data_IF_549744922468
#
_entry.id   IF_549744922468
#
_cell.length_a   1.000
_cell.length_b   1.000
_cell.length_c   1.000
_cell.angle_alpha   90.00
_cell.angle_beta   90.00
_cell.angle_gamma   90.00
#
_symmetry.space_group_name_H-M   'P 1'
#
loop_
_entity.id
_entity.type
_entity.pdbx_description
1 polymer ?
#
# COMPACT_ATOMS: atom_id res chain seq x y z
N UNK A 1 -18.76 -34.30 -64.53
CA UNK A 1 -19.90 -34.68 -64.12
C UNK A 1 -19.40 -35.90 -63.55
N UNK A 2 -20.23 -35.71 -62.17
CA UNK A 2 -21.27 -35.70 -61.44
C UNK A 2 -21.43 -35.15 -60.22
N UNK A 3 -21.57 -34.04 -59.81
CA UNK A 3 -22.11 -34.05 -58.76
C UNK A 3 -23.29 -35.08 -58.13
N UNK A 4 -23.20 -35.36 -56.61
CA UNK A 4 -24.08 -35.44 -55.99
C UNK A 4 -24.05 -34.35 -54.88
N UNK A 5 -24.97 -34.07 -54.46
CA UNK A 5 -25.16 -33.01 -53.41
C UNK A 5 -26.34 -34.13 -51.97
N UNK A 6 -25.30 -33.36 -50.86
CA UNK A 6 -26.52 -34.07 -49.83
C UNK A 6 -26.43 -32.75 -48.56
N UNK A 7 -27.38 -32.04 -48.74
CA UNK A 7 -27.51 -31.21 -47.42
C UNK A 7 -27.88 -32.03 -46.11
N UNK A 8 -27.09 -31.82 -44.65
CA UNK A 8 -28.00 -31.50 -43.67
C UNK A 8 -27.29 -31.35 -42.96
N UNK A 9 -28.18 -29.85 -42.02
CA UNK A 9 -27.89 -28.98 -41.03
C UNK A 9 -27.31 -30.35 -39.02
N UNK A 10 -26.16 -29.39 -38.96
CA UNK A 10 -26.25 -29.78 -37.40
C UNK A 10 -25.00 -28.58 -37.05
N UNK A 11 -25.99 -27.50 -36.51
CA UNK A 11 -26.16 -27.02 -34.82
C UNK A 11 -24.46 -26.39 -34.20
N UNK A 12 -24.02 -25.58 -34.09
CA UNK A 12 -23.78 -25.27 -33.25
C UNK A 12 -22.57 -25.51 -32.29
N UNK A 13 -21.47 -25.37 -32.54
CA UNK A 13 -20.41 -25.22 -31.64
C UNK A 13 -19.57 -23.79 -31.58
N UNK A 14 -20.81 -22.46 -31.50
CA UNK A 14 -19.97 -21.43 -30.34
C UNK A 14 -19.84 -21.86 -29.09
N UNK A 15 -18.55 -22.65 -28.83
CA UNK A 15 -17.16 -22.54 -28.07
C UNK A 15 -17.42 -21.31 -27.16
N UNK A 16 -18.34 -20.71 -26.75
CA UNK A 16 -17.99 -19.79 -25.77
C UNK A 16 -16.97 -19.75 -24.74
N UNK A 17 -15.42 -19.09 -25.09
CA UNK A 17 -14.83 -18.46 -24.67
C UNK A 17 -15.36 -17.85 -23.51
N UNK A 18 -15.84 -18.64 -22.63
CA UNK A 18 -16.66 -17.64 -21.04
C UNK A 18 -15.52 -16.75 -20.39
N UNK A 19 -14.76 -15.66 -20.39
CA UNK A 19 -14.74 -14.47 -19.37
C UNK A 19 -14.67 -15.55 -18.07
N UNK A 20 -14.23 -16.47 -18.01
CA UNK A 20 -13.44 -16.87 -16.51
C UNK A 20 -13.10 -16.07 -15.46
N UNK A 21 -13.97 -15.02 -15.33
CA UNK A 21 -13.25 -14.14 -14.29
C UNK A 21 -12.06 -14.77 -13.43
N UNK A 22 -10.76 -14.81 -13.56
CA UNK A 22 -9.92 -15.12 -12.60
C UNK A 22 -9.75 -14.36 -11.43
N UNK A 23 -10.80 -15.12 -10.26
CA UNK A 23 -10.45 -14.78 -9.18
C UNK A 23 -8.61 -14.21 -8.89
N UNK A 24 -8.28 -13.31 -9.15
CA UNK A 24 -6.93 -13.40 -9.57
C UNK A 24 -6.27 -13.33 -7.84
N UNK A 25 -5.79 -14.48 -7.46
CA UNK A 25 -5.59 -14.22 -5.94
C UNK A 25 -4.20 -13.24 -5.46
N UNK A 26 -4.19 -13.32 -4.00
CA UNK A 26 -2.95 -12.18 -3.87
C UNK A 26 -2.08 -13.79 -2.66
N UNK A 27 -0.87 -13.67 -2.93
CA UNK A 27 0.26 -14.44 -1.94
C UNK A 27 1.01 -13.13 -1.31
N UNK A 28 0.91 -12.96 -0.17
CA UNK A 28 1.93 -12.55 0.50
C UNK A 28 3.17 -13.25 1.13
N UNK A 29 4.65 -12.86 0.51
CA UNK A 29 5.64 -13.70 1.28
C UNK A 29 6.31 -12.88 2.12
N UNK A 30 6.76 -12.80 3.12
CA UNK A 30 7.23 -12.36 4.13
C UNK A 30 8.73 -12.77 4.65
N UNK A 31 9.62 -11.90 5.10
CA UNK A 31 10.93 -12.60 5.83
C UNK A 31 11.22 -11.38 7.25
N UNK A 32 11.50 -12.54 7.48
CA UNK A 32 12.37 -11.81 9.31
C UNK A 32 13.76 -11.74 8.98
N UNK A 33 14.22 -11.08 9.94
CA UNK A 33 15.89 -10.59 9.77
C UNK A 33 16.40 -11.98 10.79
N UNK A 34 15.82 -12.67 11.54
CA UNK A 34 16.57 -13.55 12.18
C UNK A 34 15.20 -14.97 12.89
N UNK A 35 15.91 -15.96 12.69
CA UNK A 35 15.12 -17.14 13.30
C UNK A 35 14.69 -17.08 14.55
N UNK A 36 14.93 -15.36 15.21
CA UNK A 36 14.68 -15.60 16.90
C UNK A 36 13.27 -15.36 17.06
N UNK A 37 12.46 -14.83 15.96
CA UNK A 37 10.85 -15.17 15.48
C UNK A 37 10.31 -16.26 15.26
N UNK A 38 10.86 -17.31 15.23
CA UNK A 38 10.36 -18.42 14.99
C UNK A 38 9.27 -18.84 15.78
N UNK A 39 7.95 -18.97 15.87
CA UNK A 39 7.25 -19.74 16.64
C UNK A 39 6.24 -18.44 17.12
N UNK A 40 6.44 -17.11 16.65
CA UNK A 40 5.98 -15.92 16.95
C UNK A 40 4.69 -16.19 16.02
N UNK A 41 3.66 -15.55 16.44
CA UNK A 41 1.93 -14.89 15.11
C UNK A 41 2.63 -13.29 14.62
N UNK A 42 2.78 -13.75 13.64
CA UNK A 42 2.05 -12.64 12.21
C UNK A 42 0.56 -12.20 12.28
N UNK A 43 -0.35 -11.45 12.16
CA UNK A 43 -1.48 -10.84 11.72
C UNK A 43 -1.58 -10.61 10.62
N UNK A 44 -2.59 -10.93 10.06
CA UNK A 44 -3.19 -9.84 8.84
C UNK A 44 -4.48 -9.26 9.01
N UNK A 45 -4.43 -8.11 9.26
CA UNK A 45 -5.28 -7.44 9.97
C UNK A 45 -6.32 -6.80 8.44
N UNK A 46 -7.46 -6.84 8.78
CA UNK A 46 -8.28 -5.61 7.62
C UNK A 46 -7.97 -4.42 8.58
N UNK A 47 -8.00 -3.23 7.42
CA UNK A 47 -8.32 -1.80 7.74
C UNK A 47 -9.73 -1.27 8.21
N UNK A 48 -10.61 -2.02 8.01
CA UNK A 48 -11.81 -1.70 7.76
C UNK A 48 -12.68 -2.91 8.46
N UNK A 49 -13.27 -3.28 9.26
CA UNK A 49 -14.33 -4.13 9.58
C UNK A 49 -13.49 -5.02 10.47
N UNK A 50 -12.36 -5.06 10.95
CA UNK A 50 -11.54 -6.40 11.37
C UNK A 50 -12.51 -7.37 12.07
N UNK A 51 -13.18 -7.50 13.19
CA UNK A 51 -13.48 -8.18 14.26
C UNK A 51 -14.23 -9.09 13.30
N UNK A 52 -13.86 -10.54 13.51
CA UNK A 52 -14.15 -12.22 13.06
C UNK A 52 -13.46 -12.30 11.31
N UNK A 53 -12.58 -11.38 10.72
CA UNK A 53 -12.05 -11.11 9.62
C UNK A 53 -10.21 -11.07 9.49
N UNK A 54 -9.68 -11.44 11.07
CA UNK A 54 -8.56 -11.51 11.28
C UNK A 54 -7.44 -12.88 10.92
N UNK A 55 -6.44 -12.73 9.81
CA UNK A 55 -6.03 -14.09 9.39
C UNK A 55 -4.64 -13.99 10.06
N UNK A 56 -3.96 -14.79 10.75
CA UNK A 56 -2.43 -15.09 11.02
C UNK A 56 -1.52 -16.65 10.59
N UNK A 57 -0.43 -16.17 10.70
CA UNK A 57 0.10 -17.69 10.31
C UNK A 57 1.72 -17.65 11.51
N UNK A 58 1.88 -18.65 11.89
CA UNK A 58 3.39 -18.71 12.38
C UNK A 58 4.51 -18.80 12.01
N UNK A 59 5.02 -17.89 11.90
CA UNK A 59 7.04 -17.39 11.46
C UNK A 59 7.42 -19.47 11.76
N UNK A 60 7.64 -19.15 10.87
CA UNK A 60 8.92 -20.68 10.71
C UNK A 60 9.91 -20.17 9.45
N UNK A 61 11.26 -20.43 10.13
CA UNK A 61 12.41 -20.49 9.40
C UNK A 61 12.84 -18.90 9.05
N UNK A 62 12.34 -18.13 10.16
CA UNK A 62 12.85 -16.79 9.81
C UNK A 62 11.73 -15.92 8.23
N UNK A 63 10.46 -16.62 8.28
CA UNK A 63 9.54 -16.25 7.22
C UNK A 63 8.02 -16.76 6.95
N UNK A 64 7.21 -16.20 6.95
CA UNK A 64 5.79 -16.11 6.63
C UNK A 64 5.38 -16.03 5.43
N UNK A 65 3.95 -16.71 5.27
CA UNK A 65 3.16 -16.60 3.81
C UNK A 65 1.70 -16.21 4.27
N UNK A 66 1.11 -15.86 3.43
CA UNK A 66 -0.32 -15.78 3.39
C UNK A 66 -0.84 -15.55 2.02
N UNK A 67 -1.60 -16.35 2.40
CA UNK A 67 -2.52 -16.91 0.51
C UNK A 67 -4.29 -16.04 0.48
N UNK A 68 -4.58 -15.36 -0.36
CA UNK A 68 -5.65 -15.47 0.16
C UNK A 68 -6.83 -14.19 -1.45
N UNK A 69 -7.93 -14.11 -1.17
CA UNK A 69 -8.70 -13.17 -2.15
C UNK A 69 -9.39 -12.42 -1.80
N UNK A 70 -9.77 -11.03 -2.84
CA UNK A 70 -10.16 -10.12 -2.22
C UNK A 70 -8.89 -8.84 -2.33
N UNK A 71 -9.12 -7.72 -2.69
CA UNK A 71 -8.26 -6.25 -2.75
C UNK A 71 -8.79 -5.65 -1.35
N UNK A 72 -8.01 -5.27 -0.71
CA UNK A 72 -8.68 -4.62 0.69
C UNK A 72 -7.41 -3.69 1.48
N UNK A 73 -7.22 -2.93 1.93
CA UNK A 73 -6.19 -2.80 2.39
C UNK A 73 -6.20 -3.48 3.81
N UNK A 74 -5.05 -3.57 4.79
CA UNK A 74 -4.68 -4.84 5.59
C UNK A 74 -3.49 -4.22 6.65
N UNK A 75 -2.98 -4.15 7.59
CA UNK A 75 -1.75 -4.27 8.07
C UNK A 75 -1.23 -5.27 8.82
N UNK A 76 -0.55 -6.00 8.39
CA UNK A 76 0.22 -6.88 9.04
C UNK A 76 1.23 -6.30 10.76
N UNK A 77 0.48 -7.24 11.21
CA UNK A 77 1.23 -6.59 12.78
C UNK A 77 1.34 -8.12 13.30
N UNK A 78 2.73 -8.17 14.07
CA UNK A 78 3.16 -8.64 15.91
C UNK A 78 2.72 -8.32 16.89
N UNK A 79 2.50 -9.08 17.76
CA UNK A 79 2.18 -8.87 19.40
C UNK A 79 3.13 -7.59 19.77
N UNK A 80 2.53 -6.90 20.19
CA UNK A 80 3.37 -5.70 21.25
C UNK A 80 4.68 -5.69 21.15
N UNK A 81 5.03 -6.36 21.90
CA UNK A 81 6.68 -6.51 22.73
C UNK A 81 7.19 -6.67 21.39
N UNK A 82 7.26 -7.31 19.93
CA UNK A 82 8.37 -7.33 19.08
C UNK A 82 8.03 -5.90 18.18
N UNK A 83 7.10 -5.37 18.39
CA UNK A 83 6.87 -4.20 17.71
C UNK A 83 8.01 -3.02 17.70
N UNK A 84 8.83 -3.68 18.83
CA UNK A 84 10.15 -2.53 18.99
C UNK A 84 10.98 -2.79 18.39
N UNK A 85 10.90 -4.17 17.57
CA UNK A 85 11.96 -4.16 16.61
C UNK A 85 11.44 -5.12 15.32
N UNK A 86 10.17 -4.72 14.42
CA UNK A 86 9.60 -4.93 14.06
C UNK A 86 8.13 -4.12 13.70
N UNK A 87 8.65 -3.24 12.45
CA UNK A 87 7.21 -2.35 11.97
C UNK A 87 6.06 -3.02 11.47
N UNK A 88 5.05 -2.09 11.70
CA UNK A 88 3.71 -2.50 11.66
C UNK A 88 3.67 -1.92 9.93
N UNK A 89 3.40 -3.20 9.20
CA UNK A 89 3.48 -2.98 7.26
C UNK A 89 1.54 -2.76 7.07
N UNK A 90 1.52 -1.45 6.14
CA UNK A 90 0.15 -1.46 5.35
C UNK A 90 0.26 -2.59 4.16
N UNK A 91 -0.59 -2.94 3.73
CA UNK A 91 -0.14 -4.09 2.37
C UNK A 91 -1.53 -4.09 1.79
N UNK A 92 -2.13 -3.61 0.88
CA UNK A 92 -2.95 -3.87 -0.38
C UNK A 92 -2.72 -5.23 -0.63
N UNK A 93 -3.93 -6.01 -0.55
CA UNK A 93 -4.12 -7.30 -0.72
C UNK A 93 -4.42 -7.81 -2.15
N UNK A 94 -3.56 -6.64 -3.39
CA UNK A 94 -4.19 -6.60 -4.77
C UNK A 94 -3.78 -8.11 -5.40
N UNK A 95 -4.14 -8.53 -6.21
CA UNK A 95 -3.90 -9.77 -7.25
C UNK A 95 -2.12 -9.27 -7.39
N UNK A 96 -1.67 -10.99 -7.53
CA UNK A 96 0.09 -11.13 -7.36
C UNK A 96 0.48 -11.43 -6.20
N UNK A 97 2.15 -11.43 -6.21
CA UNK A 97 2.94 -12.26 -5.09
C UNK A 97 3.42 -10.89 -4.29
N UNK A 98 3.32 -10.23 -3.23
CA UNK A 98 3.64 -9.60 -2.29
C UNK A 98 4.41 -9.55 -1.35
N UNK A 99 5.88 -9.04 -2.10
CA UNK A 99 6.82 -9.02 -1.14
C UNK A 99 6.94 -8.52 0.17
N UNK A 100 7.13 -9.08 1.51
CA UNK A 100 7.51 -7.90 3.17
C UNK A 100 8.66 -8.24 3.55
N UNK A 101 9.32 -7.39 4.13
CA UNK A 101 10.70 -7.13 4.77
C UNK A 101 10.19 -7.12 6.26
N UNK A 102 10.00 -7.97 7.12
CA UNK A 102 9.27 -7.10 8.32
C UNK A 102 10.51 -7.31 9.38
N UNK A 103 11.13 -5.98 9.48
CA UNK A 103 12.46 -5.67 10.25
C UNK A 103 12.07 -4.23 10.78
N UNK A 104 13.01 -3.76 11.47
CA UNK A 104 12.40 -2.38 11.87
C UNK A 104 12.28 -1.21 10.81
N UNK A 105 12.81 -0.98 9.75
CA UNK A 105 12.05 -0.17 8.60
C UNK A 105 11.02 -0.38 7.54
N UNK A 106 11.15 -1.80 7.82
CA UNK A 106 9.69 -2.69 7.36
C UNK A 106 9.88 -1.85 5.62
N UNK A 107 9.77 -3.18 4.67
CA UNK A 107 8.94 -2.72 3.36
C UNK A 107 8.13 -3.41 2.40
N UNK A 108 7.57 -3.34 1.74
CA UNK A 108 6.59 -4.19 1.03
C UNK A 108 6.84 -3.56 -0.35
N UNK A 109 6.94 -4.84 -1.21
CA UNK A 109 6.82 -4.59 -3.19
C UNK A 109 6.11 -5.56 -3.30
N UNK A 110 6.07 -5.40 -5.36
CA UNK A 110 5.97 -7.15 -5.90
C UNK A 110 4.59 -6.45 -6.47
N UNK A 111 3.89 -5.13 -6.03
CA UNK A 111 2.32 -5.39 -6.96
C UNK A 111 2.37 -3.59 -7.17
N UNK A 112 1.43 -3.03 -7.75
CA UNK A 112 1.76 -1.62 -8.30
C UNK A 112 1.17 -0.71 -6.85
N UNK A 113 0.28 -1.10 -6.62
CA UNK A 113 -0.19 -0.27 -5.56
C UNK A 113 0.77 -0.24 -3.90
N UNK A 114 1.29 -1.43 -3.59
CA UNK A 114 2.31 -1.55 -2.72
C UNK A 114 3.51 -1.09 -3.04
N UNK A 115 3.68 -1.07 -4.21
CA UNK A 115 4.96 -0.24 -4.62
C UNK A 115 5.25 1.49 -4.43
N UNK A 116 4.02 1.71 -4.86
CA UNK A 116 3.20 3.15 -5.23
C UNK A 116 3.72 3.78 -3.34
N UNK A 117 2.64 2.48 -2.58
CA UNK A 117 2.86 3.07 -1.06
C UNK A 117 3.87 3.01 -0.25
N UNK A 118 4.79 2.10 -0.69
CA UNK A 118 6.71 1.86 -0.61
C UNK A 118 7.14 3.19 -0.71
N UNK A 119 6.82 3.53 -1.87
CA UNK A 119 7.57 5.14 -2.59
C UNK A 119 6.97 6.07 -1.20
N UNK A 120 5.54 6.19 -1.23
CA UNK A 120 5.00 7.68 -0.38
C UNK A 120 5.52 7.16 0.93
N UNK A 121 5.71 6.18 1.45
CA UNK A 121 6.14 6.05 2.90
C UNK A 121 7.64 6.36 2.92
N UNK A 122 8.50 5.89 1.96
CA UNK A 122 10.32 6.33 2.14
C UNK A 122 10.42 8.01 1.57
N UNK A 123 9.47 8.89 0.83
CA UNK A 123 9.56 9.82 0.50
C UNK A 123 9.23 10.86 1.87
N UNK A 124 8.19 10.32 2.64
CA UNK A 124 7.35 10.99 4.36
C UNK A 124 8.23 10.95 5.00
N UNK A 125 9.15 9.20 5.00
CA UNK A 125 9.89 8.81 6.24
C UNK A 125 11.05 10.37 6.15
N UNK A 126 11.73 10.56 4.89
CA UNK A 126 12.46 11.66 4.60
C UNK A 126 12.42 13.35 5.13
N UNK A 127 11.09 13.65 4.80
CA UNK A 127 10.53 14.68 5.12
C UNK A 127 10.36 14.91 6.69
N UNK A 128 10.29 13.94 7.52
CA UNK A 128 10.03 13.45 8.68
C UNK A 128 11.15 13.26 9.50
N UNK A 129 12.21 13.30 9.05
CA UNK A 129 13.66 13.84 9.30
C UNK A 129 14.06 14.69 9.02
N UNK A 130 13.80 15.54 8.21
CA UNK A 130 14.36 16.83 8.20
C UNK A 130 13.43 17.95 9.28
N UNK A 131 11.80 17.70 9.53
CA UNK A 131 10.88 18.37 10.27
C UNK A 131 11.69 18.19 11.76
N UNK A 132 12.28 16.79 12.29
CA UNK A 132 12.67 16.35 13.44
C UNK A 132 13.81 17.22 13.51
N UNK A 133 14.76 17.38 12.55
CA UNK A 133 15.90 18.35 12.89
C UNK A 133 15.36 19.93 13.16
N UNK A 134 15.23 20.10 12.10
CA UNK A 134 14.27 21.24 12.21
C UNK A 134 13.97 21.88 13.86
N UNK A 135 12.78 20.89 13.90
CA UNK A 135 12.24 20.96 15.51
C UNK A 135 13.30 20.84 16.56
N UNK A 136 14.57 19.82 16.56
CA UNK A 136 15.86 20.28 17.72
C UNK A 136 16.37 21.29 17.57
N UNK A 137 16.38 21.57 16.43
CA UNK A 137 17.45 23.00 16.41
C UNK A 137 17.06 24.37 16.32
N UNK A 138 15.52 24.42 16.49
CA UNK A 138 15.06 25.65 16.12
C UNK A 138 15.03 26.32 17.50
N UNK A 139 14.79 25.95 18.39
CA UNK A 139 14.62 26.65 20.02
C UNK A 139 15.97 27.29 20.14
N UNK A 140 17.51 26.80 19.57
CA UNK A 140 18.57 27.33 19.88
C UNK A 140 19.33 28.75 18.81
N UNK A 141 18.32 28.53 17.66
CA UNK A 141 18.40 29.09 16.45
C UNK A 141 18.26 30.89 16.91
N UNK A 142 18.95 32.03 15.95
CA UNK A 142 18.92 33.06 16.53
C UNK A 142 18.86 33.89 15.06
N UNK A 143 18.10 35.23 15.08
CA UNK A 143 18.55 35.96 14.11
C UNK A 143 18.20 35.45 12.45
N UNK A 144 19.22 35.29 11.51
CA UNK A 144 18.82 34.92 10.18
C UNK A 144 18.65 33.38 10.42
N UNK A 145 19.41 32.23 11.17
CA UNK A 145 19.27 31.03 11.31
C UNK A 145 17.69 30.76 11.53
N UNK A 146 17.30 31.32 12.68
CA UNK A 146 16.07 30.94 13.06
C UNK A 146 14.76 31.23 11.55
N UNK A 147 15.10 32.64 11.31
CA UNK A 147 14.36 32.73 10.03
C UNK A 147 14.57 31.30 8.91
N UNK A 148 16.00 31.46 8.55
CA UNK A 148 16.54 30.03 7.31
C UNK A 148 15.33 28.84 7.81
N UNK A 149 15.22 28.63 9.01
CA UNK A 149 14.76 27.30 9.54
C UNK A 149 13.17 27.28 9.53
N UNK A 150 12.58 28.59 9.85
CA UNK A 150 11.55 28.78 9.42
C UNK A 150 10.91 28.70 8.10
N UNK A 151 11.31 29.42 6.81
CA UNK A 151 11.26 29.22 5.64
C UNK A 151 11.87 27.73 4.92
N UNK A 152 12.54 27.25 5.39
CA UNK A 152 12.43 25.84 5.29
C UNK A 152 11.96 24.96 5.98
N UNK A 153 11.17 24.68 7.10
CA UNK A 153 10.06 24.22 7.63
C UNK A 153 8.48 24.72 6.90
N UNK A 154 8.11 26.14 6.11
CA UNK A 154 7.16 26.30 5.23
C UNK A 154 6.91 25.66 3.60
N UNK A 155 9.07 25.40 3.28
CA UNK A 155 8.98 25.05 2.00
C UNK A 155 8.68 23.52 2.13
N UNK A 156 9.03 22.62 3.47
CA UNK A 156 8.55 21.35 3.27
C UNK A 156 7.29 20.82 3.50
N UNK A 157 6.23 21.72 3.79
CA UNK A 157 5.19 22.13 4.16
C UNK A 157 4.52 21.85 2.76
N UNK A 158 4.78 23.08 2.07
CA UNK A 158 4.59 22.94 0.49
C UNK A 158 4.94 21.87 -0.15
N UNK A 159 6.02 20.94 -0.23
CA UNK A 159 6.67 19.83 -0.51
C UNK A 159 5.33 18.99 -0.26
N UNK A 160 5.35 18.90 0.94
CA UNK A 160 4.51 17.56 1.78
C UNK A 160 2.92 17.31 1.27
N UNK A 161 2.80 18.71 0.73
CA UNK A 161 1.17 19.01 0.40
C UNK A 161 1.34 18.76 -1.23
N UNK A 162 1.89 19.02 -1.84
CA UNK A 162 2.17 18.52 -3.42
C UNK A 162 2.51 17.41 -3.84
N UNK A 163 2.98 16.67 -2.75
CA UNK A 163 3.04 15.28 -3.06
C UNK A 163 2.15 14.29 -2.62
N UNK A 164 1.64 15.07 -1.46
CA UNK A 164 0.41 14.25 -0.97
C UNK A 164 -0.83 14.34 -1.92
N UNK A 165 -0.81 15.41 -2.75
CA UNK A 165 -1.97 15.54 -3.87
C UNK A 165 -1.95 14.93 -4.90
N UNK A 166 -0.17 14.51 -5.71
CA UNK A 166 0.05 14.46 -6.87
C UNK A 166 0.08 12.55 -6.59
N UNK A 167 0.63 12.14 -5.34
CA UNK A 167 0.09 10.70 -5.16
C UNK A 167 -1.37 10.19 -5.24
N UNK A 168 -2.41 11.12 -4.31
CA UNK A 168 -3.74 10.76 -4.60
C UNK A 168 -4.10 10.75 -5.89
N UNK A 169 -3.89 11.77 -7.22
CA UNK A 169 -3.96 11.79 -8.39
C UNK A 169 -3.86 11.38 -9.05
N UNK A 170 -2.41 10.32 -9.08
CA UNK A 170 -1.96 8.89 -9.37
C UNK A 170 -2.55 7.89 -8.90
N UNK A 171 -2.85 7.48 -7.80
CA UNK A 171 -3.61 6.18 -7.22
C UNK A 171 -5.27 6.29 -7.18
N UNK A 172 -6.01 7.76 -8.04
CA UNK A 172 -7.31 7.74 -7.73
C UNK A 172 -8.39 7.07 -7.05
N UNK A 173 -9.23 6.19 -7.56
CA UNK A 173 -10.02 5.51 -6.81
C UNK A 173 -9.78 4.06 -6.95
N UNK A 174 -8.20 3.80 -6.83
CA UNK A 174 -8.38 2.28 -6.07
C UNK A 174 -8.33 1.99 -4.88
N UNK A 175 -7.43 1.08 -4.49
CA UNK A 175 -8.27 0.20 -2.96
C UNK A 175 -7.08 1.38 -2.17
N UNK A 176 -5.48 1.82 -2.69
CA UNK A 176 -5.24 2.48 -1.90
C UNK A 176 -5.66 4.14 -2.05
N UNK A 177 -5.68 4.55 -2.55
CA UNK A 177 -5.94 6.04 -3.12
C UNK A 177 -7.17 6.36 -2.55
N UNK A 178 -8.45 5.09 -2.41
CA UNK A 178 -9.67 5.79 -1.47
C UNK A 178 -9.18 5.38 -0.29
N UNK A 179 -7.96 4.69 0.48
CA UNK A 179 -8.00 4.57 1.85
C UNK A 179 -6.55 5.69 2.31
N UNK A 180 -6.42 6.10 1.30
CA UNK A 180 -5.14 7.45 1.72
C UNK A 180 -5.28 8.79 1.56
N UNK A 181 -7.16 9.05 1.32
CA UNK A 181 -7.88 9.99 1.06
C UNK A 181 -8.13 10.18 2.14
N UNK A 182 -8.54 9.29 3.14
CA UNK A 182 -8.89 9.53 4.39
C UNK A 182 -8.29 10.09 5.66
N UNK A 183 -6.65 9.83 5.04
CA UNK A 183 -5.73 10.47 5.85
C UNK A 183 -4.84 11.84 5.47
N UNK A 184 -4.76 11.79 3.77
CA UNK A 184 -4.16 12.88 3.11
C UNK A 184 -5.21 14.20 2.93
N UNK A 185 -6.56 13.90 2.11
CA UNK A 185 -7.25 15.12 1.89
C UNK A 185 -7.12 16.12 2.71
N UNK A 186 -7.11 15.66 4.16
CA UNK A 186 -7.29 17.22 4.96
C UNK A 186 -6.16 18.01 4.86
N UNK A 187 -5.16 17.59 4.15
CA UNK A 187 -3.85 18.01 4.33
C UNK A 187 -3.90 19.13 3.03
N UNK A 188 -4.53 19.20 2.22
CA UNK A 188 -4.68 19.54 0.79
C UNK A 188 -5.25 20.57 0.65
N UNK A 189 -4.77 22.01 -0.02
CA UNK A 189 -5.49 23.32 -0.38
C UNK A 189 -7.05 23.04 -0.61
N UNK A 190 -7.98 23.93 -0.55
CA UNK A 190 -9.74 23.81 -1.22
C UNK A 190 -9.46 23.45 -2.68
N UNK A 191 -8.33 24.28 -3.66
CA UNK A 191 -8.00 24.26 -4.70
C UNK A 191 -8.09 22.66 -5.20
N UNK A 192 -6.59 22.04 -4.67
CA UNK A 192 -6.15 20.88 -4.78
C UNK A 192 -7.41 19.65 -4.58
N UNK A 193 -8.18 20.04 -3.76
CA UNK A 193 -9.60 19.13 -3.20
C UNK A 193 -10.05 18.91 -4.31
N UNK A 194 -10.62 20.07 -4.93
CA UNK A 194 -11.91 20.36 -6.10
C UNK A 194 -10.93 19.67 -7.45
N UNK A 195 -9.60 19.68 -7.62
CA UNK A 195 -9.09 19.31 -8.52
C UNK A 195 -9.08 17.60 -8.24
N UNK A 196 -8.71 17.44 -7.15
CA UNK A 196 -8.87 15.76 -6.90
C UNK A 196 -10.40 14.78 -7.38
N UNK A 197 -11.28 16.10 -6.68
CA UNK A 197 -12.86 15.44 -7.07
C UNK A 197 -12.87 15.49 -8.10
N UNK A 198 -12.38 16.49 -9.20
CA UNK A 198 -12.79 16.38 -10.49
C UNK A 198 -11.99 15.11 -11.32
N UNK A 199 -10.81 14.50 -10.97
CA UNK A 199 -10.34 14.00 -11.48
C UNK A 199 -10.51 12.56 -11.26
N UNK A 200 -11.28 12.73 -9.89
CA UNK A 200 -12.34 11.01 -9.47
C UNK A 200 -12.97 10.79 -10.03
N UNK A 201 -13.75 11.54 -11.01
CA UNK A 201 -15.31 11.38 -11.73
C UNK A 201 -15.26 10.23 -12.87
#
# INVERSE_FOLDING_TARGET
MKLCFRFLLCIGCLLGAGCGDTKHGYVIEGTLPSVKYDGEWIYLVPMANAPGRVDSVKIANASFSFSGQGEEMKVLRVRPLLRIDIQELLVVTESGTIYVTADTLGSVAGTPQNDALQRWKEEREKMQMDYRLIRKRLPAATGEDSLQMVRHCDSLREQEREMNFLFLEEQGNNTLGRFMQNFLRSTLTEEQQKRLDESLR
#
